data_IF_987960331311
#
_entry.id   IF_987960331311
#
_cell.length_a   1.000
_cell.length_b   1.000
_cell.length_c   1.000
_cell.angle_alpha   90.00
_cell.angle_beta   90.00
_cell.angle_gamma   90.00
#
_symmetry.space_group_name_H-M   'P 1'
#
loop_
_entity.id
_entity.type
_entity.pdbx_description
1 polymer ?
#
# COMPACT_ATOMS: atom_id res chain seq x y z
N UNK A 1 6.46 3.28 -1.59
CA UNK A 1 7.43 3.34 -2.97
C UNK A 1 8.71 4.37 -2.67
N UNK A 2 9.21 4.13 -3.96
CA UNK A 2 10.90 4.89 -3.86
C UNK A 2 10.97 6.01 -4.58
N UNK A 3 11.13 7.22 -4.25
CA UNK A 3 11.23 8.34 -4.74
C UNK A 3 11.39 8.44 -6.19
N UNK A 4 12.75 7.56 -6.61
CA UNK A 4 12.71 7.37 -7.82
C UNK A 4 11.58 6.64 -8.97
N UNK A 5 11.06 5.83 -8.23
CA UNK A 5 10.14 5.38 -9.04
C UNK A 5 8.18 6.49 -9.24
N UNK A 6 8.01 6.93 -8.11
CA UNK A 6 7.31 8.17 -7.99
C UNK A 6 7.62 9.31 -9.28
N UNK A 7 9.19 9.63 -9.39
CA UNK A 7 9.55 10.70 -10.39
C UNK A 7 9.48 10.16 -11.75
N UNK A 8 9.33 8.56 -12.15
CA UNK A 8 8.74 8.15 -13.60
C UNK A 8 7.08 8.24 -13.12
N UNK A 9 6.57 7.96 -12.68
CA UNK A 9 5.16 7.75 -12.47
C UNK A 9 4.28 9.48 -12.97
N UNK A 10 5.08 10.51 -12.54
CA UNK A 10 4.36 11.79 -12.24
C UNK A 10 5.35 12.78 -11.84
N UNK A 11 5.09 13.87 -11.75
CA UNK A 11 5.64 14.94 -11.72
C UNK A 11 5.90 15.20 -10.35
N UNK A 12 6.26 14.53 -9.52
CA UNK A 12 6.72 14.04 -8.40
C UNK A 12 7.09 15.38 -7.38
N UNK A 13 7.94 16.01 -7.95
CA UNK A 13 8.43 17.27 -7.33
C UNK A 13 7.53 18.57 -6.99
N UNK A 14 7.10 18.64 -8.15
CA UNK A 14 5.73 19.69 -8.12
C UNK A 14 4.64 19.26 -7.47
N UNK A 15 4.24 17.85 -7.80
CA UNK A 15 2.53 17.94 -6.64
C UNK A 15 3.40 17.82 -5.40
N UNK A 16 4.30 17.10 -4.62
CA UNK A 16 5.28 17.56 -3.41
C UNK A 16 4.80 18.86 -3.04
N UNK A 17 5.14 19.47 -3.14
CA UNK A 17 5.16 21.15 -3.35
C UNK A 17 3.81 21.54 -3.02
N UNK A 18 3.37 21.23 -4.30
CA UNK A 18 2.02 21.92 -4.00
C UNK A 18 0.91 21.35 -2.85
N UNK A 19 1.19 19.93 -2.91
CA UNK A 19 0.53 19.50 -1.19
C UNK A 19 1.00 20.23 -0.12
N UNK A 20 2.20 19.71 -0.14
CA UNK A 20 2.72 20.65 1.45
C UNK A 20 2.49 22.16 1.50
N UNK A 21 2.58 23.06 0.63
CA UNK A 21 2.48 23.98 0.61
C UNK A 21 0.77 24.41 0.96
N UNK A 22 -0.34 23.38 0.11
CA UNK A 22 -1.90 23.66 0.56
C UNK A 22 -1.95 22.97 1.93
N UNK A 23 -1.32 21.82 2.13
CA UNK A 23 -2.05 21.03 3.46
C UNK A 23 -1.17 21.62 4.85
N UNK A 24 0.33 22.30 4.68
CA UNK A 24 0.64 23.06 5.87
C UNK A 24 0.15 24.35 6.03
N UNK A 25 -0.21 25.01 4.84
CA UNK A 25 -1.17 26.35 5.18
C UNK A 25 -2.28 25.99 5.81
N UNK A 26 -3.07 25.46 5.52
CA UNK A 26 -4.64 24.96 6.32
C UNK A 26 -3.88 24.79 7.57
N UNK A 27 -2.92 23.19 7.92
CA UNK A 27 -2.75 23.12 9.02
C UNK A 27 -2.39 24.16 10.18
N UNK A 28 -1.75 25.20 9.90
CA UNK A 28 -0.69 25.91 10.37
C UNK A 28 -1.73 27.56 10.66
N UNK A 29 -2.45 27.31 9.27
CA UNK A 29 -3.42 28.89 9.34
C UNK A 29 -3.00 29.73 9.06
N UNK A 30 -1.55 29.65 8.22
CA UNK A 30 -0.33 30.76 7.55
C UNK A 30 -0.43 30.39 6.17
N UNK A 31 -0.15 31.30 5.45
CA UNK A 31 0.62 30.87 3.78
C UNK A 31 2.21 30.39 3.98
N UNK A 32 1.84 28.96 3.41
CA UNK A 32 3.01 28.37 3.63
C UNK A 32 3.78 28.54 2.15
N UNK A 33 4.48 28.75 1.61
CA UNK A 33 5.20 28.44 0.38
C UNK A 33 7.04 27.05 0.64
N UNK A 34 6.49 26.25 -0.23
CA UNK A 34 7.55 25.63 -0.38
C UNK A 34 8.27 25.64 -1.55
N UNK A 35 9.76 25.87 -1.90
CA UNK A 35 10.73 25.97 -2.66
C UNK A 35 11.68 25.05 -3.05
N UNK A 36 11.87 24.43 -4.00
CA UNK A 36 12.77 23.39 -4.59
C UNK A 36 14.01 23.85 -5.81
N UNK A 37 15.05 23.39 -5.89
CA UNK A 37 15.79 22.90 -4.70
C UNK A 37 16.23 23.64 -3.38
N UNK A 38 16.06 23.17 -2.31
CA UNK A 38 16.35 23.94 -0.97
C UNK A 38 17.06 22.88 0.14
N UNK A 39 17.74 23.94 1.30
CA UNK A 39 18.61 23.04 2.01
C UNK A 39 17.90 22.69 3.22
N UNK A 40 16.62 23.14 3.57
CA UNK A 40 15.92 23.52 4.72
C UNK A 40 15.32 22.08 5.40
N UNK A 41 15.11 21.53 4.23
CA UNK A 41 14.34 19.94 3.97
C UNK A 41 15.41 19.25 3.47
N UNK A 42 15.29 18.17 3.85
CA UNK A 42 16.75 17.09 2.55
C UNK A 42 15.94 15.59 2.65
N UNK A 43 16.65 14.86 1.58
CA UNK A 43 16.14 14.07 1.36
C UNK A 43 16.77 12.61 1.68
N UNK A 44 16.37 11.25 2.46
CA UNK A 44 17.05 10.11 2.24
C UNK A 44 16.87 9.35 1.56
N UNK A 45 17.25 9.50 0.23
CA UNK A 45 16.84 8.41 -0.97
C UNK A 45 16.75 6.85 -0.41
N UNK A 46 17.51 6.49 0.45
CA UNK A 46 17.15 4.88 0.95
C UNK A 46 16.22 4.67 1.49
N UNK A 47 15.12 5.51 2.37
CA UNK A 47 13.97 5.35 2.77
C UNK A 47 13.01 6.03 2.26
N UNK A 48 13.46 7.10 1.28
CA UNK A 48 11.96 7.67 0.52
C UNK A 48 11.62 8.57 1.91
N UNK A 49 12.23 9.78 2.61
CA UNK A 49 12.16 10.39 3.13
C UNK A 49 12.98 11.68 3.38
N UNK A 50 11.77 12.47 3.41
CA UNK A 50 12.28 14.44 4.42
C UNK A 50 12.57 14.15 5.80
N UNK A 51 13.34 15.46 5.91
CA UNK A 51 13.45 15.74 7.32
C UNK A 51 14.47 17.20 7.38
N UNK A 52 14.30 17.48 8.49
CA UNK A 52 15.71 18.52 8.66
C UNK A 52 16.53 18.74 9.15
N UNK A 53 17.96 19.35 8.65
CA UNK A 53 19.20 19.03 9.04
C UNK A 53 19.37 18.77 11.23
N UNK A 54 18.56 19.33 11.61
CA UNK A 54 18.20 19.25 12.98
C UNK A 54 17.02 18.18 13.80
N UNK A 55 16.97 17.17 12.82
CA UNK A 55 15.76 16.32 13.18
C UNK A 55 16.21 15.63 14.55
N UNK A 56 15.30 15.25 15.17
CA UNK A 56 15.61 14.94 16.51
C UNK A 56 15.73 13.31 16.72
N UNK A 57 15.99 12.92 18.16
CA UNK A 57 16.51 11.92 18.34
C UNK A 57 15.21 10.32 18.14
N UNK A 58 13.62 10.92 17.99
CA UNK A 58 12.77 9.69 18.30
C UNK A 58 13.15 9.72 16.48
N UNK A 59 12.81 11.04 15.71
CA UNK A 59 12.76 10.74 14.08
C UNK A 59 13.80 10.13 13.46
N UNK A 60 15.09 10.34 14.18
CA UNK A 60 16.42 9.45 13.89
C UNK A 60 16.26 8.24 14.13
N UNK A 61 15.29 7.59 14.91
CA UNK A 61 15.22 6.26 15.50
C UNK A 61 14.23 5.26 14.62
N UNK A 62 13.33 6.64 14.31
CA UNK A 62 12.13 5.93 13.58
C UNK A 62 13.02 5.83 11.85
N UNK A 63 13.64 7.01 11.47
CA UNK A 63 14.41 6.45 10.33
C UNK A 63 15.54 5.26 10.19
N UNK A 64 16.31 5.50 11.11
CA UNK A 64 17.18 3.87 11.43
C UNK A 64 16.51 3.47 11.74
N UNK A 65 15.59 2.72 12.28
CA UNK A 65 14.88 0.90 12.15
C UNK A 65 13.92 0.77 10.96
N UNK A 66 13.43 1.59 10.35
CA UNK A 66 12.81 2.08 8.50
C UNK A 66 13.78 0.72 7.76
N UNK A 67 15.11 1.35 8.12
CA UNK A 67 16.16 1.03 6.83
C UNK A 67 17.27 -0.29 7.47
N UNK A 68 16.97 -0.31 9.07
CA UNK A 68 18.41 -1.40 9.47
C UNK A 68 17.80 -2.82 9.45
N UNK A 69 16.45 -3.10 9.48
CA UNK A 69 16.25 -4.96 9.34
C UNK A 69 15.69 -4.78 8.47
N UNK A 70 15.94 -5.98 7.87
CA UNK A 70 16.35 -6.45 6.48
C UNK A 70 15.52 -7.84 6.31
N UNK A 71 14.26 -8.70 5.70
CA UNK A 71 14.39 -9.89 5.29
C UNK A 71 15.19 -10.48 4.27
N UNK A 72 16.15 -9.39 3.40
CA UNK A 72 17.08 -10.54 2.74
C UNK A 72 18.31 -10.52 3.26
N UNK A 73 18.78 -11.71 3.56
CA UNK A 73 19.87 -11.85 4.38
C UNK A 73 21.27 -11.39 4.01
N UNK A 74 21.33 -11.32 2.64
CA UNK A 74 22.53 -11.31 1.88
C UNK A 74 22.66 -10.10 1.72
N UNK A 75 21.60 -8.71 2.76
CA UNK A 75 22.20 -7.82 2.65
C UNK A 75 21.76 -7.18 4.12
N UNK A 76 21.72 -7.83 5.09
CA UNK A 76 21.60 -7.54 6.55
C UNK A 76 22.66 -7.06 7.32
N UNK A 77 23.91 -7.11 7.13
CA UNK A 77 24.78 -6.73 7.43
C UNK A 77 25.18 -5.38 7.21
N UNK A 78 25.30 -5.12 5.64
CA UNK A 78 25.57 -3.80 5.22
C UNK A 78 24.18 -2.81 5.34
N UNK A 79 23.44 -3.63 4.89
CA UNK A 79 21.73 -2.31 5.79
C UNK A 79 21.80 -1.97 7.21
N UNK A 80 22.33 -2.94 8.25
CA UNK A 80 22.62 -2.72 9.63
C UNK A 80 23.63 -1.49 10.11
N UNK A 81 24.27 -1.58 9.10
CA UNK A 81 25.50 -0.56 9.29
C UNK A 81 25.03 0.68 8.91
N UNK A 82 24.71 1.04 7.61
CA UNK A 82 23.94 1.85 7.09
C UNK A 82 22.89 2.65 7.52
N UNK A 83 22.09 1.49 8.54
CA UNK A 83 20.91 2.15 9.25
C UNK A 83 21.98 2.30 10.44
N UNK A 84 22.31 2.06 11.22
CA UNK A 84 23.33 2.33 12.15
C UNK A 84 23.72 3.92 11.91
N UNK A 85 24.36 3.90 11.18
CA UNK A 85 25.06 5.53 10.71
C UNK A 85 24.11 6.60 10.71
N UNK A 86 22.49 6.75 9.77
CA UNK A 86 21.41 6.90 10.01
C UNK A 86 20.62 7.52 11.57
N UNK A 87 21.25 6.71 12.49
CA UNK A 87 20.73 6.83 13.50
C UNK A 87 21.86 8.86 14.14
N UNK A 88 22.78 8.46 13.86
CA UNK A 88 23.60 9.94 13.89
C UNK A 88 23.47 11.09 12.86
N UNK A 89 23.07 12.47 13.55
CA UNK A 89 23.23 13.40 12.73
C UNK A 89 24.44 13.81 11.52
N UNK A 90 25.83 13.38 11.66
CA UNK A 90 26.43 13.32 10.84
C UNK A 90 26.11 12.30 9.63
N UNK A 91 25.99 10.75 9.66
CA UNK A 91 25.61 10.00 9.05
C UNK A 91 24.51 10.19 7.96
N UNK A 92 23.35 10.95 8.60
CA UNK A 92 22.52 11.00 8.19
C UNK A 92 22.52 12.58 7.06
N UNK A 93 23.27 13.36 7.25
CA UNK A 93 23.63 14.80 6.42
C UNK A 93 24.47 14.20 5.35
N UNK A 94 25.44 13.49 5.67
CA UNK A 94 26.22 13.34 4.71
C UNK A 94 25.53 11.79 3.87
N UNK A 95 24.70 11.23 4.05
CA UNK A 95 24.14 10.28 2.68
C UNK A 95 22.68 10.71 2.41
N UNK A 96 22.25 12.03 2.73
CA UNK A 96 21.34 12.77 2.05
C UNK A 96 21.36 13.61 1.63
N UNK A 97 20.33 14.38 0.75
CA UNK A 97 20.19 15.22 -0.89
C UNK A 97 19.81 16.51 -0.18
N UNK A 98 19.52 17.62 -1.02
CA UNK A 98 19.19 18.77 -0.95
C UNK A 98 17.34 18.40 -1.03
N UNK A 99 16.49 18.35 -0.83
CA UNK A 99 15.26 18.73 -0.72
C UNK A 99 14.86 19.86 -1.48
N UNK A 100 13.99 20.71 -0.31
CA UNK A 100 13.51 21.73 -0.45
C UNK A 100 13.54 22.82 0.53
N UNK A 101 13.23 24.03 0.68
CA UNK A 101 13.12 25.37 1.42
C UNK A 101 11.31 25.67 1.76
N UNK A 102 11.62 25.98 3.16
CA UNK A 102 9.89 26.18 3.35
C UNK A 102 10.23 28.06 4.20
N UNK A 103 8.89 28.66 3.76
CA UNK A 103 8.73 30.34 4.37
C UNK A 103 7.08 30.18 4.86
N UNK A 104 6.95 31.00 5.89
CA UNK A 104 7.81 30.76 7.13
C UNK A 104 8.68 29.36 7.63
N UNK A 105 9.05 29.37 8.76
CA UNK A 105 9.67 28.25 9.04
C UNK A 105 8.13 27.22 10.08
N UNK A 106 7.57 25.82 9.56
CA UNK A 106 6.97 24.86 10.55
C UNK A 106 7.60 24.97 11.81
N UNK A 107 6.22 24.95 12.19
CA UNK A 107 6.75 24.74 14.04
C UNK A 107 7.16 23.18 14.23
N UNK A 108 7.83 23.32 15.20
CA UNK A 108 9.11 21.44 15.18
C UNK A 108 8.90 20.66 14.55
N UNK A 109 9.49 21.33 13.18
CA UNK A 109 10.14 20.92 11.77
C UNK A 109 11.05 19.96 12.39
N UNK A 110 12.16 19.73 13.33
CA UNK A 110 13.18 19.13 13.77
C UNK A 110 12.82 17.97 14.42
N UNK A 111 11.17 17.94 14.81
CA UNK A 111 10.45 17.16 15.41
C UNK A 111 9.74 15.93 14.01
N UNK A 112 9.73 16.12 12.66
CA UNK A 112 9.07 15.57 11.44
C UNK A 112 9.68 14.78 10.80
N UNK A 113 8.91 13.95 9.77
CA UNK A 113 9.39 13.39 8.88
C UNK A 113 8.47 13.10 7.75
N UNK A 114 8.58 13.30 6.61
CA UNK A 114 8.02 13.13 5.39
C UNK A 114 8.05 12.17 4.73
N UNK A 115 6.90 11.18 4.55
CA UNK A 115 6.77 9.88 3.31
C UNK A 115 5.88 10.15 2.65
N UNK A 116 6.61 10.67 1.36
CA UNK A 116 5.62 10.49 0.11
C UNK A 116 5.35 9.27 -0.22
N UNK A 117 4.04 8.74 -0.41
CA UNK A 117 3.28 7.84 -0.83
C UNK A 117 3.03 8.08 -2.62
N UNK A 118 2.14 6.71 -3.14
CA UNK A 118 1.72 7.05 -4.55
C UNK A 118 0.74 8.09 -4.29
N UNK A 119 -0.54 8.01 -3.51
CA UNK A 119 -1.65 8.66 -3.49
C UNK A 119 -1.32 10.16 -2.48
N UNK A 120 -0.84 10.01 -1.64
CA UNK A 120 -0.70 10.52 -0.17
C UNK A 120 0.59 10.88 0.35
N UNK A 121 0.86 11.81 1.21
CA UNK A 121 1.88 12.29 1.49
C UNK A 121 1.75 12.35 2.88
N UNK A 122 2.75 11.56 3.95
CA UNK A 122 2.02 11.54 5.28
C UNK A 122 3.61 11.94 6.23
N UNK A 123 2.97 13.20 6.99
CA UNK A 123 3.45 14.08 7.89
C UNK A 123 3.50 13.21 9.61
N UNK A 124 4.59 12.65 9.96
CA UNK A 124 4.88 12.37 11.31
C UNK A 124 5.67 13.63 12.32
N UNK A 125 4.86 13.65 12.99
CA UNK A 125 5.52 14.40 13.75
C UNK A 125 5.54 13.71 15.38
N UNK A 126 7.19 13.28 15.96
CA UNK A 126 6.96 12.95 16.90
C UNK A 126 7.00 14.13 18.12
N UNK A 127 7.05 15.06 17.82
CA UNK A 127 6.54 15.67 19.58
C UNK A 127 5.29 16.23 19.37
N UNK A 128 4.12 16.05 18.84
CA UNK A 128 2.79 15.64 18.73
C UNK A 128 2.50 14.23 18.70
N UNK A 129 3.19 13.55 18.59
CA UNK A 129 2.72 11.78 18.28
C UNK A 129 1.59 11.55 17.59
N UNK A 130 1.35 12.93 16.54
CA UNK A 130 0.62 12.24 15.27
C UNK A 130 1.05 12.14 13.72
N UNK A 131 0.43 11.47 13.16
CA UNK A 131 0.58 11.36 11.90
C UNK A 131 -0.45 12.42 11.06
N UNK A 132 -0.25 13.33 10.40
CA UNK A 132 -1.08 13.74 9.17
C UNK A 132 -1.05 13.11 8.01
N UNK A 133 -2.14 12.46 7.29
CA UNK A 133 -1.95 12.55 5.99
C UNK A 133 -2.82 13.36 4.83
N UNK A 134 -1.86 13.73 3.74
CA UNK A 134 -2.46 14.94 3.36
C UNK A 134 -2.72 13.61 1.69
N UNK A 135 -3.46 14.30 0.93
CA UNK A 135 -3.97 13.65 -0.54
C UNK A 135 -3.09 14.76 -1.66
N UNK A 136 -2.41 14.23 -2.31
CA UNK A 136 -1.83 14.22 -3.05
C UNK A 136 -2.50 15.66 -3.96
N UNK A 137 -2.07 16.52 -4.73
CA UNK A 137 -2.60 17.19 -5.36
C UNK A 137 -2.80 17.03 -6.93
N UNK A 138 -3.72 16.43 -7.08
CA UNK A 138 -4.64 16.24 -8.32
C UNK A 138 -5.06 14.87 -8.39
N UNK A 139 -4.82 13.95 -7.36
CA UNK A 139 -5.27 12.72 -7.28
C UNK A 139 -6.89 12.29 -6.68
N UNK A 140 -7.76 11.66 -6.66
CA UNK A 140 -8.95 11.09 -6.59
C UNK A 140 -9.13 11.34 -5.22
N UNK A 141 -9.87 11.40 -4.69
CA UNK A 141 -10.36 11.41 -3.23
C UNK A 141 -10.97 10.39 -2.47
N UNK A 142 -11.54 10.01 -3.53
CA UNK A 142 -12.50 8.68 -2.98
C UNK A 142 -12.03 7.55 -2.28
N UNK A 143 -10.64 7.23 -2.70
CA UNK A 143 -9.72 6.21 -1.79
C UNK A 143 -9.50 6.79 -0.10
N UNK A 144 -9.71 7.69 -0.31
CA UNK A 144 -8.99 8.96 1.18
C UNK A 144 -10.16 8.84 2.08
N UNK A 145 -11.41 9.49 1.24
CA UNK A 145 -13.06 9.16 1.67
C UNK A 145 -13.48 8.07 2.45
N UNK A 146 -13.12 6.68 1.42
CA UNK A 146 -13.69 5.37 2.02
C UNK A 146 -12.89 4.99 3.09
N UNK A 147 -11.46 4.93 3.38
CA UNK A 147 -10.76 5.11 4.36
C UNK A 147 -11.21 5.55 5.62
N UNK A 148 -10.95 7.24 5.71
CA UNK A 148 -11.81 8.43 6.75
C UNK A 148 -13.26 7.25 7.39
N UNK A 149 -14.34 7.01 6.03
CA UNK A 149 -15.65 6.47 6.25
C UNK A 149 -15.21 4.97 7.20
N UNK A 150 -14.82 3.92 6.42
CA UNK A 150 -14.64 2.87 6.93
C UNK A 150 -14.02 2.75 8.75
N UNK A 151 -12.69 3.63 8.77
CA UNK A 151 -12.18 3.25 9.89
C UNK A 151 -12.85 4.14 10.71
N UNK A 152 -13.41 5.60 10.50
CA UNK A 152 -14.05 6.21 11.62
C UNK A 152 -13.41 6.05 12.66
N UNK A 153 -14.27 6.04 13.63
CA UNK A 153 -14.01 6.44 15.53
C UNK A 153 -12.87 5.07 15.82
N UNK A 154 -12.60 3.90 14.86
CA UNK A 154 -11.77 2.88 15.39
C UNK A 154 -12.08 1.67 15.79
N UNK A 155 -13.42 1.94 16.87
CA UNK A 155 -14.18 0.78 17.21
C UNK A 155 -14.29 -0.02 16.45
N UNK A 156 -14.81 -0.48 14.87
CA UNK A 156 -15.35 -1.06 14.39
C UNK A 156 -14.25 -2.09 13.76
N UNK A 157 -13.01 -2.18 14.02
CA UNK A 157 -11.99 -3.21 13.34
C UNK A 157 -10.68 -2.82 13.51
N UNK A 158 -10.01 -3.85 13.07
CA UNK A 158 -8.36 -3.82 13.24
C UNK A 158 -7.27 -3.00 13.09
N UNK A 159 -7.79 -1.60 13.01
CA UNK A 159 -6.91 -0.52 12.39
C UNK A 159 -7.14 0.72 13.63
N UNK A 160 -5.95 1.74 13.45
CA UNK A 160 -5.87 2.55 14.31
C UNK A 160 -7.52 3.92 13.58
N UNK A 161 -7.63 4.83 14.78
CA UNK A 161 -8.77 5.24 14.37
C UNK A 161 -8.36 6.66 14.36
N UNK A 162 -9.29 7.43 13.30
CA UNK A 162 -9.01 8.30 12.65
C UNK A 162 -9.93 9.73 13.55
N UNK A 163 -8.47 10.40 14.04
CA UNK A 163 -8.88 11.39 15.17
C UNK A 163 -9.49 12.81 14.78
N UNK A 164 -9.42 13.14 13.63
CA UNK A 164 -9.32 14.52 12.82
C UNK A 164 -9.68 14.33 11.13
N UNK A 165 -10.16 15.19 10.42
CA UNK A 165 -10.20 14.55 8.64
C UNK A 165 -11.08 16.05 8.25
N UNK A 166 -10.32 16.24 7.10
CA UNK A 166 -11.23 16.88 6.42
C UNK A 166 -12.49 16.86 6.02
N UNK A 167 -13.56 17.33 6.14
CA UNK A 167 -15.04 17.52 4.93
C UNK A 167 -14.51 16.75 3.63
N UNK A 168 -14.14 17.29 2.72
CA UNK A 168 -13.15 17.21 1.56
C UNK A 168 -12.88 15.67 1.54
N UNK A 169 -12.00 15.16 2.29
CA UNK A 169 -11.12 14.11 2.51
C UNK A 169 -9.76 14.13 1.92
N UNK A 170 -9.82 15.92 1.93
CA UNK A 170 -7.94 15.92 1.84
C UNK A 170 -6.73 16.15 2.48
N UNK A 171 -7.01 15.88 3.63
CA UNK A 171 -6.25 15.24 4.70
C UNK A 171 -7.45 14.47 5.72
N UNK A 172 -6.57 13.65 6.55
CA UNK A 172 -7.24 12.99 8.08
C UNK A 172 -5.55 13.22 8.99
N UNK A 173 -5.98 13.08 10.20
CA UNK A 173 -4.67 12.76 11.24
C UNK A 173 -5.08 11.47 12.14
N UNK A 174 -4.06 10.73 12.39
CA UNK A 174 -3.92 9.48 13.26
C UNK A 174 -3.16 9.62 14.11
N UNK A 175 -3.03 9.12 15.18
CA UNK A 175 -2.01 8.81 16.46
C UNK A 175 -0.45 8.10 15.42
N UNK A 176 0.21 8.69 15.79
CA UNK A 176 1.80 7.96 15.74
C UNK A 176 1.80 6.98 16.24
N UNK A 177 2.09 5.30 15.27
CA UNK A 177 2.23 3.87 15.51
C UNK A 177 3.81 4.32 16.10
N UNK A 178 3.90 3.64 17.21
CA UNK A 178 5.31 3.54 17.58
C UNK A 178 5.58 1.98 17.45
N UNK A 179 5.36 1.57 16.09
CA UNK A 179 5.53 0.26 15.76
C UNK A 179 6.52 0.05 14.65
N UNK A 180 7.21 -1.35 14.45
CA UNK A 180 7.56 -1.42 13.31
C UNK A 180 6.87 -2.23 12.12
N UNK A 181 6.94 -1.88 10.66
CA UNK A 181 6.37 -2.79 9.46
C UNK A 181 7.21 -3.57 10.02
N UNK A 182 5.98 -5.24 9.64
CA UNK A 182 6.46 -6.22 9.70
C UNK A 182 7.71 -7.11 9.36
N UNK A 183 8.22 -6.68 8.19
CA UNK A 183 9.53 -7.14 7.12
C UNK A 183 10.81 -5.99 8.14
N UNK A 184 10.44 -4.82 8.91
CA UNK A 184 11.47 -4.75 9.25
C UNK A 184 11.18 -4.85 10.94
N UNK A 185 10.69 -5.37 11.25
CA UNK A 185 10.51 -6.09 12.92
C UNK A 185 12.31 -7.08 13.42
N UNK A 186 12.88 -6.38 14.42
CA UNK A 186 14.29 -7.67 14.61
C UNK A 186 14.37 -8.66 15.35
N UNK A 187 15.63 -9.35 15.16
CA UNK A 187 15.39 -11.14 14.46
C UNK A 187 14.40 -11.44 16.22
N UNK A 188 14.70 -10.74 16.96
CA UNK A 188 13.90 -11.31 18.77
C UNK A 188 12.07 -11.20 18.05
N UNK A 189 11.53 -10.85 16.97
CA UNK A 189 10.12 -10.98 17.04
C UNK A 189 9.96 -11.96 16.34
N UNK A 190 8.72 -12.82 16.60
CA UNK A 190 8.49 -13.85 15.55
C UNK A 190 7.29 -13.34 15.06
N UNK A 191 7.80 -12.68 13.41
CA UNK A 191 6.95 -12.51 12.27
C UNK A 191 6.22 -13.45 11.92
N UNK A 192 6.20 -14.85 11.77
CA UNK A 192 5.32 -15.60 11.62
C UNK A 192 4.28 -15.86 12.82
N UNK A 193 4.12 -15.30 14.05
CA UNK A 193 3.33 -15.23 14.54
C UNK A 193 2.50 -14.21 14.62
N UNK A 194 3.00 -12.79 14.34
CA UNK A 194 2.50 -11.63 14.28
C UNK A 194 1.80 -11.85 12.53
N UNK A 195 2.07 -12.61 11.68
CA UNK A 195 1.36 -12.52 10.25
C UNK A 195 0.31 -13.15 10.84
N UNK A 196 0.33 -14.72 11.46
CA UNK A 196 -0.73 -15.69 12.03
C UNK A 196 -1.93 -14.31 12.36
N UNK A 197 -1.02 -13.62 13.46
CA UNK A 197 -2.58 -12.43 14.09
C UNK A 197 -2.83 -11.82 13.28
N UNK A 198 -2.19 -11.17 12.73
CA UNK A 198 -2.60 -10.09 11.93
C UNK A 198 -4.25 -10.66 10.89
N UNK A 199 -3.53 -11.81 10.53
CA UNK A 199 -4.45 -12.74 9.49
C UNK A 199 -6.30 -12.82 10.41
N UNK A 200 -5.83 -13.29 11.59
CA UNK A 200 -6.92 -14.14 12.75
C UNK A 200 -7.72 -12.22 12.50
N UNK A 201 -7.09 -11.31 13.13
CA UNK A 201 -7.70 -10.04 13.63
C UNK A 201 -8.62 -10.11 12.21
N UNK A 202 -8.02 -9.43 10.78
CA UNK A 202 -8.85 -9.56 9.69
C UNK A 202 -9.91 -10.40 9.20
N UNK A 203 -9.70 -11.41 9.55
CA UNK A 203 -10.87 -13.14 9.80
C UNK A 203 -11.77 -12.41 10.59
N UNK A 204 -11.47 -12.06 11.89
CA UNK A 204 -12.71 -11.74 12.87
C UNK A 204 -13.59 -10.51 12.62
N UNK A 205 -12.57 -9.64 11.79
CA UNK A 205 -13.74 -8.16 11.66
C UNK A 205 -14.71 -9.03 10.37
N UNK A 206 -13.65 -9.45 9.16
CA UNK A 206 -14.25 -10.00 7.94
C UNK A 206 -15.49 -10.73 8.19
N UNK A 207 -15.74 -11.27 9.10
CA UNK A 207 -17.00 -12.32 9.75
C UNK A 207 -18.34 -11.33 9.69
N UNK A 208 -18.55 -9.89 10.00
CA UNK A 208 -19.59 -9.30 10.30
C UNK A 208 -20.39 -8.50 8.97
N UNK A 209 -19.27 -8.70 7.81
CA UNK A 209 -19.59 -8.13 6.93
C UNK A 209 -19.72 -9.51 5.53
N UNK A 210 -19.88 -10.45 6.28
CA UNK A 210 -19.83 -12.12 5.07
C UNK A 210 -20.87 -12.14 5.03
N UNK A 211 -21.25 -12.21 3.84
CA UNK A 211 -22.52 -12.75 3.04
C UNK A 211 -22.14 -13.56 1.20
N UNK A 212 -23.34 -14.88 1.26
CA UNK A 212 -23.26 -15.42 0.30
C UNK A 212 -23.83 -14.62 -0.81
N UNK A 213 -22.93 -15.14 -2.36
CA UNK A 213 -23.15 -14.27 -3.53
C UNK A 213 -23.45 -15.40 -4.66
N UNK A 214 -24.52 -15.17 -5.68
CA UNK A 214 -24.34 -15.62 -6.73
C UNK A 214 -22.84 -15.66 -7.77
N UNK A 215 -22.25 -16.96 -7.96
CA UNK A 215 -20.84 -16.31 -8.18
C UNK A 215 -20.94 -15.81 -9.92
N UNK A 216 -22.12 -16.05 -10.86
CA UNK A 216 -22.08 -15.62 -12.41
C UNK A 216 -22.61 -14.08 -11.83
N UNK A 217 -23.07 -13.77 -11.27
CA UNK A 217 -23.88 -12.16 -10.35
C UNK A 217 -22.37 -11.67 -10.41
N UNK A 218 -21.59 -11.96 -9.15
CA UNK A 218 -20.68 -11.03 -9.07
C UNK A 218 -19.25 -11.18 -9.73
N UNK A 219 -19.08 -12.02 -10.75
CA UNK A 219 -18.24 -11.95 -11.99
C UNK A 219 -18.54 -11.50 -12.65
N UNK A 220 -19.75 -11.48 -13.26
CA UNK A 220 -20.42 -10.43 -13.91
C UNK A 220 -19.86 -8.69 -13.66
N UNK A 221 -20.23 -8.74 -12.60
CA UNK A 221 -20.61 -7.19 -12.09
C UNK A 221 -18.64 -6.84 -11.76
N UNK A 222 -18.01 -7.60 -11.73
CA UNK A 222 -16.49 -7.52 -11.19
C UNK A 222 -15.99 -7.66 -12.91
N UNK A 223 -16.33 -7.99 -13.97
CA UNK A 223 -16.13 -7.84 -15.25
C UNK A 223 -16.34 -6.70 -16.01
N UNK A 224 -17.55 -6.37 -15.81
CA UNK A 224 -18.25 -5.17 -16.13
C UNK A 224 -16.89 -4.01 -15.53
N UNK A 225 -16.72 -3.72 -14.35
CA UNK A 225 -16.05 -2.81 -13.44
C UNK A 225 -14.48 -2.89 -14.49
N UNK A 226 -14.03 -4.19 -14.72
CA UNK A 226 -12.93 -3.82 -15.11
C UNK A 226 -12.47 -3.91 -16.36
N UNK A 227 -13.45 -4.06 -17.11
CA UNK A 227 -13.49 -3.68 -18.25
C UNK A 227 -13.75 -2.28 -18.67
N UNK A 228 -13.90 -1.58 -17.70
CA UNK A 228 -14.26 0.08 -17.70
C UNK A 228 -12.74 0.32 -17.62
N UNK A 229 -12.50 -0.28 -16.20
CA UNK A 229 -11.12 0.68 -16.06
C UNK A 229 -9.81 -0.25 -16.87
N UNK A 230 -10.45 -0.75 -17.70
CA UNK A 230 -9.51 -1.77 -18.76
C UNK A 230 -9.07 -0.51 -20.06
N UNK A 231 -10.63 -0.37 -20.63
CA UNK A 231 -10.71 0.93 -21.56
C UNK A 231 -10.16 1.83 -21.44
N UNK A 232 -10.39 2.93 -19.85
CA UNK A 232 -9.50 3.62 -19.30
C UNK A 232 -7.63 3.65 -19.76
N UNK A 233 -7.57 2.88 -18.80
CA UNK A 233 -5.96 2.62 -18.77
C UNK A 233 -5.68 2.14 -20.46
N UNK A 234 -6.38 2.07 -21.44
CA UNK A 234 -5.90 2.24 -22.92
C UNK A 234 -6.23 3.42 -23.49
N UNK A 235 -7.45 3.91 -22.99
CA UNK A 235 -7.16 5.51 -23.47
C UNK A 235 -6.15 6.16 -22.82
N UNK A 236 -5.43 6.00 -21.97
CA UNK A 236 -4.57 6.89 -21.26
C UNK A 236 -3.06 6.01 -21.64
N UNK A 237 -3.15 4.66 -21.67
CA UNK A 237 -1.54 4.62 -21.73
C UNK A 237 -1.26 3.47 -22.85
N UNK A 238 -2.17 3.41 -23.75
CA UNK A 238 -2.54 3.02 -25.45
C UNK A 238 -3.21 1.86 -25.02
N UNK A 239 -3.42 1.66 -26.50
CA UNK A 239 -4.29 -0.12 -26.98
C UNK A 239 -3.47 -0.86 -26.62
N UNK A 240 -1.91 -1.48 -26.39
CA UNK A 240 -1.76 -2.57 -26.16
C UNK A 240 -1.67 -3.51 -25.10
N UNK A 241 -2.95 -2.60 -24.01
CA UNK A 241 -3.69 -3.21 -22.75
C UNK A 241 -4.99 -3.63 -23.15
N UNK A 242 -5.50 -3.90 -24.48
CA UNK A 242 -6.31 -4.44 -25.13
C UNK A 242 -6.64 -5.89 -25.09
N UNK A 243 -5.59 -6.66 -25.16
CA UNK A 243 -4.82 -7.89 -24.81
C UNK A 243 -5.27 -8.49 -23.58
N UNK A 244 -5.76 -7.65 -22.57
CA UNK A 244 -6.21 -8.68 -21.28
C UNK A 244 -7.30 -8.66 -20.81
N UNK A 245 -8.62 -8.04 -22.21
CA UNK A 245 -9.74 -8.02 -21.94
C UNK A 245 -10.00 -9.87 -22.47
N UNK A 246 -9.52 -10.13 -23.06
CA UNK A 246 -9.77 -11.74 -23.40
C UNK A 246 -9.31 -12.83 -22.16
N UNK A 247 -8.46 -11.47 -21.08
CA UNK A 247 -8.08 -13.03 -19.77
C UNK A 247 -9.19 -12.34 -18.93
N UNK A 248 -9.48 -11.14 -18.88
CA UNK A 248 -10.66 -10.58 -18.12
C UNK A 248 -11.92 -11.97 -18.28
N UNK A 249 -12.12 -11.90 -19.65
CA UNK A 249 -13.69 -13.08 -19.63
C UNK A 249 -13.63 -14.11 -19.49
N UNK A 250 -12.01 -14.39 -19.67
CA UNK A 250 -11.79 -16.14 -19.38
C UNK A 250 -11.92 -16.17 -17.76
N UNK A 251 -11.24 -15.33 -16.78
CA UNK A 251 -11.13 -15.42 -15.56
C UNK A 251 -13.07 -15.29 -14.87
N UNK A 252 -13.28 -14.26 -15.30
CA UNK A 252 -14.67 -14.16 -15.24
C UNK A 252 -15.86 -15.55 -15.49
N UNK A 253 -15.74 -16.23 -16.17
CA UNK A 253 -16.06 -17.63 -17.28
C UNK A 253 -15.67 -18.36 -15.80
N UNK A 254 -14.39 -18.80 -15.81
CA UNK A 254 -14.30 -19.63 -15.03
C UNK A 254 -14.45 -19.72 -13.36
N UNK A 255 -14.75 -18.15 -13.29
CA UNK A 255 -15.41 -17.73 -11.51
C UNK A 255 -16.86 -18.14 -11.14
N UNK A 256 -17.60 -17.91 -12.59
CA UNK A 256 -19.27 -17.87 -12.33
C UNK A 256 -19.95 -18.86 -11.93
N UNK A 257 -19.37 -20.03 -11.12
CA UNK A 257 -19.79 -21.29 -10.70
C UNK A 257 -20.49 -21.55 -9.68
N UNK A 258 -22.19 -21.86 -8.98
CA UNK A 258 -22.34 -21.89 -7.87
C UNK A 258 -22.67 -20.57 -7.15
N UNK A 259 -21.81 -20.46 -5.68
CA UNK A 259 -21.99 -19.08 -4.80
C UNK A 259 -20.73 -18.84 -4.50
N UNK A 260 -20.42 -17.94 -3.86
CA UNK A 260 -18.81 -17.23 -3.18
C UNK A 260 -19.57 -16.83 -2.13
N UNK A 261 -18.63 -16.67 -0.85
CA UNK A 261 -18.86 -15.63 0.17
C UNK A 261 -17.75 -14.49 -0.19
N UNK A 262 -18.46 -13.39 0.12
CA UNK A 262 -17.87 -11.85 0.10
C UNK A 262 -17.76 -11.52 1.25
N UNK A 263 -17.01 -10.84 1.52
CA UNK A 263 -16.68 -9.79 2.97
C UNK A 263 -15.80 -8.30 2.62
N UNK A 264 -16.09 -7.36 3.21
CA UNK A 264 -15.38 -6.50 3.41
C UNK A 264 -13.82 -6.84 3.70
N UNK A 265 -13.20 -6.71 2.36
CA UNK A 265 -11.70 -6.69 2.47
C UNK A 265 -10.42 -5.50 2.32
N UNK A 266 -9.40 -5.54 3.22
CA UNK A 266 -8.05 -5.14 3.57
C UNK A 266 -7.67 -4.16 1.83
N UNK A 267 -8.25 -5.63 0.79
CA UNK A 267 -7.60 -5.37 -0.67
C UNK A 267 -6.22 -4.88 -1.11
N UNK A 268 -5.44 -4.56 0.33
CA UNK A 268 -4.05 -4.67 0.18
C UNK A 268 -2.90 -5.32 1.09
N UNK A 269 -3.75 -6.68 1.48
CA UNK A 269 -3.20 -7.18 2.54
C UNK A 269 -2.22 -8.06 2.48
N UNK A 270 -0.82 -7.34 2.87
CA UNK A 270 0.81 -7.65 2.75
C UNK A 270 1.30 -7.41 3.51
N UNK A 271 2.41 -7.80 3.95
CA UNK A 271 3.63 -7.85 5.36
C UNK A 271 3.71 -5.95 5.47
N UNK A 272 3.58 -5.19 4.44
CA UNK A 272 4.36 -3.90 4.71
C UNK A 272 3.32 -3.08 5.82
N UNK A 273 2.10 -3.53 5.36
CA UNK A 273 0.84 -3.19 6.04
C UNK A 273 0.07 -3.52 7.29
N UNK A 274 1.27 -4.72 7.70
CA UNK A 274 1.16 -5.17 9.24
C UNK A 274 2.34 -4.45 10.10
N UNK A 275 1.67 -3.53 11.49
CA UNK A 275 2.51 -2.97 12.52
C UNK A 275 2.63 -3.65 13.31
N UNK A 276 3.53 -4.14 14.24
CA UNK A 276 4.01 -4.68 15.35
C UNK A 276 4.78 -3.48 16.26
N UNK A 277 3.88 -3.37 17.88
CA UNK A 277 4.22 -2.45 18.33
C UNK A 277 4.92 -2.77 19.04
N UNK A 278 6.33 -1.82 19.38
CA UNK A 278 7.51 -2.33 19.70
C UNK A 278 7.59 -2.40 21.11
N UNK A 279 6.32 -2.58 22.42
CA UNK A 279 6.76 -2.83 23.14
C UNK A 279 6.16 -4.03 24.16
N UNK A 280 5.21 -4.81 23.01
CA UNK A 280 3.72 -5.98 23.69
C UNK A 280 4.12 -6.67 22.04
N UNK A 281 4.49 -5.97 21.47
CA UNK A 281 4.50 -6.72 19.89
C UNK A 281 2.75 -7.09 19.42
N UNK A 282 2.06 -6.29 20.13
CA UNK A 282 0.60 -6.00 19.57
C UNK A 282 0.45 -5.63 17.91
N UNK A 283 -0.52 -6.13 17.22
CA UNK A 283 -0.91 -6.33 15.76
C UNK A 283 -1.56 -4.78 15.35
N UNK A 284 -1.63 -4.31 14.48
CA UNK A 284 -2.41 -3.19 13.93
C UNK A 284 -1.62 -3.29 12.39
N UNK A 285 -3.04 -3.08 12.08
CA UNK A 285 -3.19 -3.15 10.16
C UNK A 285 -3.83 -1.82 10.12
N UNK A 286 -2.68 -1.41 8.56
CA UNK A 286 -2.58 -0.13 8.64
C UNK A 286 -2.86 0.00 6.82
N UNK A 287 -3.09 1.01 5.96
CA UNK A 287 -3.64 1.49 4.56
C UNK A 287 -4.42 0.63 4.26
N UNK A 288 -6.10 1.40 4.65
CA UNK A 288 -6.91 1.08 4.18
C UNK A 288 -7.71 1.47 2.72
N UNK A 289 -7.02 2.16 2.29
CA UNK A 289 -7.62 2.89 1.34
C UNK A 289 -8.02 1.91 -0.14
N UNK A 290 -7.35 0.48 -0.15
CA UNK A 290 -8.34 -0.37 -1.23
C UNK A 290 -9.38 -1.21 -0.81
N UNK A 291 -9.76 -0.86 0.73
CA UNK A 291 -11.06 -1.82 1.28
C UNK A 291 -11.96 -1.85 0.52
N UNK A 292 -12.35 -3.02 0.18
CA UNK A 292 -13.84 -3.06 -0.65
C UNK A 292 -14.51 -4.35 -0.60
N UNK A 293 -15.86 -4.73 -0.63
CA UNK A 293 -16.18 -6.08 -0.90
C UNK A 293 -15.43 -6.86 -1.89
N UNK A 294 -15.47 -8.18 -1.53
CA UNK A 294 -14.35 -9.04 -2.23
C UNK A 294 -14.30 -10.56 -1.77
N UNK A 295 -14.09 -11.30 -2.42
CA UNK A 295 -14.26 -12.93 -1.83
C UNK A 295 -13.47 -12.72 -0.97
N UNK A 296 -14.15 -13.36 0.41
CA UNK A 296 -13.64 -13.46 1.76
C UNK A 296 -12.02 -14.06 1.88
N UNK A 297 -11.79 -14.95 0.82
CA UNK A 297 -10.49 -15.41 0.54
C UNK A 297 -9.26 -14.91 0.26
N UNK A 298 -9.87 -13.42 -0.61
CA UNK A 298 -9.05 -12.62 -1.37
C UNK A 298 -8.13 -11.72 -0.62
N UNK A 299 -7.80 -10.96 0.68
CA UNK A 299 -6.47 -10.84 1.45
C UNK A 299 -5.85 -12.35 2.24
N UNK A 300 -6.41 -13.40 2.59
CA UNK A 300 -5.34 -14.36 2.38
C UNK A 300 -4.90 -14.52 1.42
N UNK A 301 -4.96 -14.73 0.31
CA UNK A 301 -5.12 -15.25 -1.61
C UNK A 301 -3.93 -13.92 -2.08
N UNK A 302 -4.04 -12.47 -1.45
CA UNK A 302 -3.00 -11.58 -1.95
C UNK A 302 -1.89 -12.04 -0.81
N UNK A 303 -1.39 -12.05 0.48
CA UNK A 303 -0.81 -12.71 1.38
C UNK A 303 -0.30 -13.82 0.79
N UNK A 304 -0.63 -14.90 0.73
CA UNK A 304 -0.32 -16.38 0.80
C UNK A 304 0.49 -16.12 -0.76
N UNK A 305 -0.09 -16.00 -1.60
CA UNK A 305 0.65 -15.75 -2.76
C UNK A 305 1.30 -14.53 -3.08
N UNK A 306 1.90 -13.59 -2.17
CA UNK A 306 2.62 -12.58 -2.37
C UNK A 306 2.46 -11.87 -4.05
N UNK A 307 1.16 -11.86 -4.16
CA UNK A 307 0.75 -11.01 -5.43
C UNK A 307 1.21 -9.33 -5.57
N UNK A 308 1.23 -8.65 -5.11
CA UNK A 308 2.33 -7.37 -4.61
C UNK A 308 3.22 -7.69 -4.61
N UNK A 309 4.16 -8.35 -4.89
CA UNK A 309 5.37 -8.79 -5.45
C UNK A 309 5.19 -9.81 -6.74
N UNK A 310 5.23 -9.45 -7.65
CA UNK A 310 4.12 -10.27 -8.73
C UNK A 310 5.03 -11.18 -9.26
N UNK A 311 6.72 -10.63 -9.39
CA UNK A 311 7.65 -11.57 -9.92
C UNK A 311 7.59 -13.03 -9.00
N UNK A 312 7.57 -13.66 -9.93
CA UNK A 312 7.20 -15.46 -9.40
C UNK A 312 5.71 -15.80 -9.39
N UNK A 313 4.37 -15.10 -9.66
CA UNK A 313 3.41 -15.29 -9.36
C UNK A 313 2.77 -16.63 -9.51
N UNK A 314 3.35 -16.89 -10.93
CA UNK A 314 2.94 -17.69 -11.94
C UNK A 314 3.09 -19.03 -11.01
N UNK A 315 4.56 -19.31 -10.61
CA UNK A 315 5.11 -20.34 -9.79
C UNK A 315 3.97 -20.47 -8.51
N UNK A 316 3.83 -19.45 -7.83
CA UNK A 316 2.76 -19.77 -6.77
C UNK A 316 1.48 -19.99 -6.56
N UNK A 317 0.89 -19.33 -8.05
CA UNK A 317 -0.35 -19.81 -8.51
C UNK A 317 -0.46 -21.37 -8.60
N UNK A 318 0.53 -21.75 -9.58
CA UNK A 318 0.50 -23.27 -9.74
C UNK A 318 1.02 -23.92 -8.43
N UNK A 319 1.82 -23.46 -7.65
CA UNK A 319 1.70 -24.71 -6.52
C UNK A 319 0.68 -24.61 -6.05
N UNK A 320 0.11 -23.73 -5.38
CA UNK A 320 -1.55 -23.17 -4.71
C UNK A 320 -1.91 -24.28 -5.16
N UNK A 321 -2.44 -24.71 -6.47
CA UNK A 321 -3.34 -25.31 -6.96
C UNK A 321 -3.18 -26.94 -6.87
N UNK A 322 -2.17 -26.96 -6.18
CA UNK A 322 -1.90 -28.60 -5.74
C UNK A 322 -1.44 -28.41 -4.38
N UNK A 323 -1.32 -27.82 -3.93
CA UNK A 323 -0.68 -28.12 -2.37
C UNK A 323 -1.72 -27.24 -1.36
N UNK A 324 -2.72 -26.66 -1.67
CA UNK A 324 -3.28 -25.15 -1.10
C UNK A 324 -2.52 -23.95 -0.71
N UNK A 325 -2.76 -23.19 -0.08
CA UNK A 325 -2.30 -22.48 1.18
C UNK A 325 -2.91 -22.61 2.30
N UNK A 326 -2.02 -21.72 3.10
CA UNK A 326 -2.39 -22.90 4.79
C UNK A 326 -3.64 -22.09 4.79
N UNK A 327 -4.63 -23.04 5.43
CA UNK A 327 -6.23 -22.63 5.74
C UNK A 327 -6.95 -22.48 4.43
N UNK A 328 -6.60 -22.33 2.69
CA UNK A 328 -7.62 -22.23 2.04
C UNK A 328 -7.63 -23.48 0.85
N UNK A 329 -8.50 -24.04 1.05
CA UNK A 329 -8.61 -24.67 -0.35
C UNK A 329 -8.66 -23.73 -1.60
N UNK A 330 -7.84 -24.06 -2.51
CA UNK A 330 -7.75 -23.85 -4.10
C UNK A 330 -7.96 -24.43 -4.63
N UNK A 331 -9.23 -23.98 -5.50
CA UNK A 331 -9.89 -24.85 -6.88
C UNK A 331 -9.70 -24.14 -7.14
N UNK A 332 -9.67 -24.18 -9.42
CA UNK A 332 -9.58 -23.32 -10.11
C UNK A 332 -10.90 -22.27 -10.06
N UNK A 333 -11.99 -22.33 -9.70
CA UNK A 333 -12.56 -21.30 -9.48
C UNK A 333 -12.35 -20.29 -8.29
N UNK A 334 -11.49 -20.55 -7.08
CA UNK A 334 -11.30 -19.74 -6.46
C UNK A 334 -10.27 -18.72 -6.72
N UNK A 335 -8.96 -19.77 -6.87
CA UNK A 335 -8.14 -19.21 -8.57
C UNK A 335 -8.58 -18.14 -9.38
N UNK A 336 -9.37 -18.47 -10.05
CA UNK A 336 -10.00 -17.45 -11.00
C UNK A 336 -10.64 -16.01 -10.88
N UNK A 337 -11.47 -16.04 -9.52
CA UNK A 337 -11.73 -14.91 -9.04
C UNK A 337 -10.84 -14.12 -8.38
N UNK A 338 -9.70 -14.89 -7.75
CA UNK A 338 -8.91 -14.23 -6.94
C UNK A 338 -7.81 -13.64 -8.24
N UNK A 339 -7.78 -13.63 -9.55
CA UNK A 339 -7.01 -13.74 -10.13
C UNK A 339 -7.65 -12.69 -10.99
N UNK A 340 -9.11 -12.50 -11.27
CA UNK A 340 -9.80 -11.16 -11.63
C UNK A 340 -10.12 -10.10 -10.96
N UNK A 341 -9.94 -10.46 -9.53
CA UNK A 341 -10.21 -9.50 -8.09
C UNK A 341 -8.98 -8.82 -8.76
N UNK A 342 -7.56 -9.22 -8.64
CA UNK A 342 -6.10 -8.44 -8.59
C UNK A 342 -5.95 -7.70 -9.42
N UNK A 343 -6.46 -8.48 -10.92
CA UNK A 343 -6.17 -7.90 -11.86
C UNK A 343 -6.96 -6.53 -11.94
N UNK A 344 -8.37 -6.51 -11.46
CA UNK A 344 -9.32 -5.08 -11.60
C UNK A 344 -8.57 -4.22 -10.74
N UNK A 345 -8.01 -4.72 -9.46
CA UNK A 345 -7.25 -4.01 -8.24
C UNK A 345 -5.87 -2.80 -9.23
N UNK A 346 -5.29 -3.84 -9.86
CA UNK A 346 -4.35 -3.29 -10.41
C UNK A 346 -4.59 -2.20 -11.96
N UNK A 347 -5.28 -2.60 -12.25
CA UNK A 347 -6.49 -1.75 -13.68
C UNK A 347 -6.46 -0.19 -12.69
N UNK A 348 -7.61 -0.36 -11.52
CA UNK A 348 -8.02 0.61 -10.50
C UNK A 348 -6.89 1.62 -10.16
N UNK A 349 -5.97 0.62 -10.03
CA UNK A 349 -4.48 1.43 -9.19
C UNK A 349 -3.92 1.56 -9.77
N UNK A 350 -3.79 1.58 -11.31
CA UNK A 350 -3.07 2.67 -12.30
C UNK A 350 -3.82 3.66 -12.85
N UNK A 351 -4.92 4.32 -12.70
CA UNK A 351 -6.12 5.54 -12.79
C UNK A 351 -6.00 6.31 -11.63
N UNK A 352 -6.08 5.78 -10.65
CA UNK A 352 -6.61 6.61 -9.12
C UNK A 352 -5.53 7.92 -9.17
N UNK A 353 -4.89 8.44 -10.20
CA UNK A 353 -3.90 10.04 -10.14
C UNK A 353 -3.29 10.11 -11.75
N UNK A 354 -2.82 11.16 -11.61
CA UNK A 354 -2.44 11.71 -13.24
C UNK A 354 -0.58 11.05 -13.06
N UNK A 355 -1.34 9.68 -13.70
CA UNK A 355 0.26 8.79 -13.79
C UNK A 355 0.54 8.84 -15.63
N UNK A 356 1.42 8.98 -15.67
CA UNK A 356 1.98 9.61 -17.10
C UNK A 356 2.43 7.84 -17.61
N UNK A 357 2.39 7.06 -16.75
CA UNK A 357 2.63 5.19 -16.90
C UNK A 357 1.82 4.52 -15.95
N UNK A 358 1.75 3.38 -16.34
CA UNK A 358 0.83 2.47 -15.70
C UNK A 358 2.13 2.19 -14.31
N UNK A 359 1.73 1.23 -13.53
CA UNK A 359 2.42 0.73 -12.72
C UNK A 359 3.15 -0.44 -13.09
N UNK A 360 4.69 -0.95 -12.48
CA UNK A 360 5.63 -1.71 -12.60
C UNK A 360 4.63 -2.71 -12.30
N UNK A 361 3.99 -3.28 -11.32
CA UNK A 361 3.26 -3.69 -10.99
C UNK A 361 2.40 -4.74 -11.87
N UNK A 362 1.94 -3.74 -12.79
CA UNK A 362 0.55 -4.34 -13.34
C UNK A 362 1.28 -4.70 -14.70
N UNK A 363 2.38 -4.43 -14.90
CA UNK A 363 2.95 -5.00 -16.24
C UNK A 363 4.00 -6.50 -15.99
N UNK A 364 4.30 -6.36 -14.68
CA UNK A 364 5.39 -7.57 -14.16
C UNK A 364 3.68 -8.41 -13.75
N UNK A 365 2.34 -8.08 -13.29
CA UNK A 365 1.19 -8.86 -13.13
C UNK A 365 0.60 -9.80 -14.37
N UNK A 366 0.42 -9.05 -15.49
CA UNK A 366 0.49 -8.89 -16.59
C UNK A 366 1.57 -10.39 -17.47
N UNK A 367 2.68 -9.84 -17.49
CA UNK A 367 3.22 -11.20 -17.80
C UNK A 367 3.49 -12.35 -17.30
N UNK A 368 3.31 -12.25 -15.72
CA UNK A 368 3.10 -13.55 -14.87
C UNK A 368 1.93 -14.45 -15.20
N UNK A 369 0.38 -14.15 -15.42
CA UNK A 369 -0.39 -14.10 -15.58
C UNK A 369 -0.64 -14.93 -16.66
N UNK A 370 -0.22 -14.10 -18.16
CA UNK A 370 0.27 -15.04 -19.20
C UNK A 370 1.15 -16.04 -19.36
N UNK A 371 2.05 -15.84 -18.12
CA UNK A 371 2.95 -17.11 -18.52
C UNK A 371 2.60 -18.45 -17.75
N UNK A 372 1.46 -18.43 -16.91
CA UNK A 372 0.93 -19.59 -16.84
C UNK A 372 0.09 -20.17 -17.90
N UNK A 373 0.20 -20.02 -19.22
CA UNK A 373 -0.28 -20.70 -20.40
C UNK A 373 -1.51 -20.61 -20.46
N UNK A 374 -2.42 -22.27 -20.95
CA UNK A 374 -3.94 -22.25 -21.29
C UNK A 374 -4.94 -22.03 -19.59
N UNK A 375 -4.43 -21.39 -19.45
CA UNK A 375 -5.84 -21.09 -17.97
C UNK A 375 -6.85 -22.23 -18.00
N UNK A 376 -7.76 -22.64 -19.03
CA UNK A 376 -8.91 -23.44 -19.29
C UNK A 376 -8.04 -24.37 -18.67
N UNK A 377 -7.15 -25.03 -19.05
CA UNK A 377 -6.49 -26.58 -18.81
C UNK A 377 -6.04 -26.55 -17.51
N UNK A 378 -5.46 -25.12 -16.66
CA UNK A 378 -4.87 -25.17 -15.79
C UNK A 378 -5.43 -25.07 -14.35
N UNK A 379 -6.81 -24.16 -14.75
CA UNK A 379 -8.35 -24.26 -13.74
C UNK A 379 -8.80 -25.04 -13.44
N UNK A 380 -9.41 -25.51 -15.25
CA UNK A 380 -10.45 -26.53 -14.50
C UNK A 380 -9.61 -28.08 -14.34
N UNK A 381 -8.73 -28.45 -14.16
CA UNK A 381 -7.91 -29.61 -13.69
C UNK A 381 -7.07 -29.71 -12.51
N UNK A 382 -8.03 -28.79 -11.38
CA UNK A 382 -7.95 -28.63 -9.76
C UNK A 382 -8.73 -29.21 -9.63
N UNK A 383 -10.02 -29.86 -9.88
CA UNK A 383 -11.50 -30.23 -9.72
C UNK A 383 -11.73 -31.19 -8.32
#
# INVERSE_FOLDING_TARGET
MRISQMQRREPFEALLIQTLERGWSEQFGMTVRVTAPGDGWRVQPLISAFFTAQVNGEARRYMRDSFRYTPIQSRAAAQWVLGTALASKIGLKLSSRPGFDVSPQIPNADAMVIIPGNQRIRVLDFSTKRCRVFLKEGFDSATMANEIRLRGSGDSGPFPPITSAADNASWFEEALLDAYALPRCPPGIDKGLCEKEALNLLEEWQRDSRRSADAKDYSTQLLAKAQQDLAMVCDRFGNHWEALKSLLDTLAKLGSHGTVELSQSHGDFQAGNIMVNRKDADVTLIDWEHSAERTHLYDRMVNGLKSRASKGLAERVKNALQRDLPGVRVNGQTMALFLLEDLAWFLRESLTGPFAMVSEGLVQYRREVESLGNLNTLLSGGS
#
